data_IF_278945114351
#
_entry.id   IF_278945114351
#
_cell.length_a   1.000
_cell.length_b   1.000
_cell.length_c   1.000
_cell.angle_alpha   90.00
_cell.angle_beta   90.00
_cell.angle_gamma   90.00
#
_symmetry.space_group_name_H-M   'P 1'
#
loop_
_entity.id
_entity.type
_entity.pdbx_description
1 polymer ?
#
# COMPACT_ATOMS: atom_id res chain seq x y z
N UNK A 1 4.51 -13.43 -44.97
CA UNK A 1 4.42 -13.88 -43.76
C UNK A 1 5.33 -14.10 -42.70
N UNK A 2 6.87 -14.66 -43.18
CA UNK A 2 7.90 -15.00 -42.42
C UNK A 2 8.10 -13.42 -41.73
N UNK A 3 8.27 -12.00 -42.96
CA UNK A 3 8.89 -10.39 -42.47
C UNK A 3 7.90 -9.97 -41.39
N UNK A 4 6.41 -10.53 -41.35
CA UNK A 4 5.45 -9.94 -40.89
C UNK A 4 5.45 -10.46 -39.27
N UNK A 5 6.03 -11.75 -39.11
CA UNK A 5 5.75 -12.49 -37.88
C UNK A 5 7.17 -12.09 -37.33
N UNK A 6 8.48 -11.38 -37.80
CA UNK A 6 9.89 -11.05 -37.37
C UNK A 6 9.27 -9.68 -36.96
N UNK A 7 8.54 -8.87 -37.76
CA UNK A 7 8.41 -7.68 -37.05
C UNK A 7 7.59 -7.81 -35.86
N UNK A 8 6.51 -8.44 -35.70
CA UNK A 8 5.79 -8.35 -34.73
C UNK A 8 6.55 -8.92 -33.14
N UNK A 9 7.24 -9.52 -33.76
CA UNK A 9 8.02 -10.37 -32.48
C UNK A 9 8.89 -9.17 -31.89
N UNK A 10 9.49 -8.19 -32.87
CA UNK A 10 10.47 -7.63 -32.69
C UNK A 10 9.52 -6.26 -31.58
N UNK A 11 8.20 -5.70 -32.20
CA UNK A 11 7.37 -5.20 -31.48
C UNK A 11 6.95 -5.63 -30.28
N UNK A 12 6.58 -6.78 -29.98
CA UNK A 12 6.78 -7.40 -28.90
C UNK A 12 7.71 -7.36 -27.37
N UNK A 13 8.87 -7.97 -28.08
CA UNK A 13 10.22 -7.47 -27.80
C UNK A 13 10.23 -5.93 -26.93
N UNK A 14 10.16 -5.16 -27.74
CA UNK A 14 9.95 -3.69 -26.97
C UNK A 14 8.90 -3.09 -26.45
N UNK A 15 7.55 -3.41 -26.12
CA UNK A 15 6.75 -3.91 -25.67
C UNK A 15 6.89 -4.22 -23.89
N UNK A 16 7.58 -5.45 -24.07
CA UNK A 16 8.33 -5.84 -22.44
C UNK A 16 9.20 -5.02 -22.25
N UNK A 17 9.97 -4.78 -22.97
CA UNK A 17 11.14 -4.04 -22.54
C UNK A 17 10.68 -2.25 -21.78
N UNK A 18 9.52 -1.98 -22.69
CA UNK A 18 8.76 -0.76 -21.94
C UNK A 18 8.15 -1.21 -20.46
N UNK A 19 7.20 -1.87 -20.47
CA UNK A 19 6.57 -2.97 -18.88
C UNK A 19 7.70 -2.74 -17.93
N UNK A 20 8.73 -3.30 -18.51
CA UNK A 20 10.23 -3.71 -17.51
C UNK A 20 10.67 -2.15 -16.75
N UNK A 21 10.73 -1.41 -17.79
CA UNK A 21 11.06 0.20 -17.18
C UNK A 21 10.34 0.76 -16.53
N UNK A 22 8.67 0.19 -17.25
CA UNK A 22 7.97 0.84 -16.14
C UNK A 22 7.63 0.21 -14.63
N UNK A 23 7.67 -1.14 -14.58
CA UNK A 23 8.11 -1.72 -13.39
C UNK A 23 9.22 -1.04 -12.53
N UNK A 24 10.06 -0.64 -13.03
CA UNK A 24 11.23 -0.44 -12.41
C UNK A 24 11.01 0.58 -12.10
N UNK A 25 10.09 1.63 -12.38
CA UNK A 25 10.01 3.12 -12.07
C UNK A 25 9.10 3.09 -10.77
N UNK A 26 8.00 2.54 -11.52
CA UNK A 26 7.54 1.98 -10.19
C UNK A 26 7.33 1.52 -8.65
N UNK A 27 8.46 0.63 -9.13
CA UNK A 27 9.45 -0.18 -7.32
C UNK A 27 9.78 1.20 -6.74
N UNK A 28 10.76 2.03 -7.69
CA UNK A 28 11.59 3.30 -6.60
C UNK A 28 10.14 4.14 -6.29
N UNK A 29 9.35 4.42 -7.10
CA UNK A 29 8.16 5.17 -6.45
C UNK A 29 7.69 4.72 -4.91
N UNK A 30 7.57 3.32 -5.02
CA UNK A 30 7.22 2.71 -4.09
C UNK A 30 8.51 2.58 -2.67
N UNK A 31 9.14 2.47 -3.11
CA UNK A 31 10.69 2.55 -2.01
C UNK A 31 10.65 3.94 -1.70
N UNK A 32 10.34 4.91 -2.27
CA UNK A 32 10.55 6.55 -2.09
C UNK A 32 9.08 6.59 -0.75
N UNK A 33 8.22 6.24 -1.12
CA UNK A 33 7.01 6.17 -0.07
C UNK A 33 7.42 5.54 1.06
N UNK A 34 7.71 4.28 1.12
CA UNK A 34 8.06 3.70 2.27
C UNK A 34 9.23 4.21 3.15
N UNK A 35 9.97 5.18 2.28
CA UNK A 35 10.76 5.91 3.60
C UNK A 35 10.21 7.37 4.02
N UNK A 36 9.11 7.74 3.54
CA UNK A 36 8.60 8.81 4.51
C UNK A 36 7.23 7.82 5.35
N UNK A 37 8.37 8.86 6.53
CA UNK A 37 7.35 8.09 7.70
C UNK A 37 6.52 9.34 8.96
N UNK A 38 6.64 10.90 8.01
CA UNK A 38 6.34 11.69 8.92
C UNK A 38 4.57 12.20 8.55
N UNK A 39 3.86 11.63 9.25
CA UNK A 39 2.59 12.20 9.44
C UNK A 39 2.23 13.44 8.99
N UNK A 40 2.88 14.55 9.29
CA UNK A 40 2.63 15.83 8.49
C UNK A 40 2.51 15.40 6.93
N UNK A 41 2.71 14.86 6.44
CA UNK A 41 2.79 14.17 4.73
C UNK A 41 1.63 13.21 4.44
N UNK A 42 0.74 12.80 5.35
CA UNK A 42 -0.29 12.39 5.40
C UNK A 42 -1.03 11.87 4.27
N UNK A 43 -1.36 13.19 3.86
CA UNK A 43 -2.35 13.56 2.91
C UNK A 43 -2.00 13.18 1.65
N UNK A 44 -0.89 13.71 1.37
CA UNK A 44 0.44 13.29 -0.13
C UNK A 44 0.62 12.49 0.01
N UNK A 45 1.08 11.39 0.97
CA UNK A 45 1.89 10.25 0.96
C UNK A 45 0.31 9.24 0.20
N UNK A 46 -0.67 9.84 0.51
CA UNK A 46 -1.99 8.71 0.16
C UNK A 46 -2.37 9.00 -1.24
N UNK A 47 -2.33 10.52 -1.89
CA UNK A 47 -2.24 10.96 -3.17
C UNK A 47 -1.44 10.24 -4.07
N UNK A 48 0.04 10.43 -3.52
CA UNK A 48 0.66 9.44 -3.80
C UNK A 48 0.75 8.21 -4.23
N UNK A 49 0.76 7.09 -3.03
CA UNK A 49 -0.24 5.64 -3.14
C UNK A 49 -1.24 5.84 -3.88
N UNK A 50 -2.39 6.45 -4.54
CA UNK A 50 -3.27 6.20 -5.39
C UNK A 50 -2.84 6.50 -6.56
N UNK A 51 -1.96 7.66 -6.60
CA UNK A 51 -1.35 7.48 -8.48
C UNK A 51 -0.61 6.57 -8.67
N UNK A 52 0.36 5.90 -7.93
CA UNK A 52 1.20 4.81 -7.74
C UNK A 52 0.20 3.46 -8.13
N UNK A 53 -1.05 3.16 -7.54
CA UNK A 53 -2.11 2.25 -7.53
C UNK A 53 -2.55 2.34 -9.36
N UNK A 54 -3.26 3.47 -9.53
CA UNK A 54 -3.60 3.70 -10.92
C UNK A 54 -2.59 3.40 -11.98
N UNK A 55 -0.86 3.32 -11.85
CA UNK A 55 -0.13 3.36 -12.66
C UNK A 55 0.23 1.98 -12.60
N UNK A 56 0.25 1.51 -11.79
CA UNK A 56 0.05 -0.28 -11.44
C UNK A 56 -0.58 -1.04 -12.36
N UNK A 57 -1.67 -0.33 -12.07
CA UNK A 57 -3.25 -1.19 -12.55
C UNK A 57 -3.17 -1.11 -14.38
N UNK A 58 -2.72 0.44 -14.76
CA UNK A 58 -2.39 0.47 -15.93
C UNK A 58 -1.03 -0.45 -16.74
N UNK A 59 -0.07 -0.71 -15.84
CA UNK A 59 0.52 -1.53 -16.14
C UNK A 59 0.40 -3.04 -16.41
N UNK A 60 -0.83 -3.45 -15.64
CA UNK A 60 -0.93 -4.69 -15.41
C UNK A 60 -2.04 -4.93 -16.77
N UNK A 61 -2.64 -4.14 -17.21
CA UNK A 61 -3.58 -4.05 -18.15
C UNK A 61 -2.55 -4.16 -19.80
N UNK A 62 -1.26 -3.30 -19.60
CA UNK A 62 -0.10 -3.86 -20.28
C UNK A 62 -0.08 -5.25 -20.34
N UNK A 63 0.54 -5.49 -19.67
CA UNK A 63 1.05 -6.83 -19.38
C UNK A 63 0.25 -7.74 -19.94
N UNK A 64 -1.55 -7.90 -19.55
CA UNK A 64 -2.57 -8.62 -19.89
C UNK A 64 -2.99 -8.84 -21.60
N UNK A 65 -2.18 -7.82 -22.25
CA UNK A 65 -2.41 -7.57 -23.61
C UNK A 65 -0.98 -8.12 -24.03
N UNK A 66 0.25 -7.91 -23.58
CA UNK A 66 1.16 -8.96 -24.01
C UNK A 66 1.12 -10.42 -23.79
N UNK A 67 0.36 -10.82 -22.72
CA UNK A 67 0.56 -11.80 -22.32
C UNK A 67 -0.71 -12.63 -24.09
N UNK A 68 -1.49 -12.02 -23.91
CA UNK A 68 -2.47 -12.23 -25.20
C UNK A 68 -1.98 -12.53 -26.47
N UNK A 69 -1.08 -11.58 -27.08
CA UNK A 69 -0.07 -11.71 -28.14
C UNK A 69 0.99 -13.13 -27.81
N UNK A 70 1.81 -13.05 -26.73
CA UNK A 70 2.25 -13.85 -26.74
C UNK A 70 1.65 -15.36 -27.16
N UNK A 71 0.37 -15.53 -26.32
CA UNK A 71 -0.47 -16.94 -26.91
C UNK A 71 -0.55 -16.84 -28.49
N UNK A 72 -0.85 -16.05 -28.78
CA UNK A 72 -1.27 -16.01 -30.40
C UNK A 72 -0.40 -16.23 -31.13
N UNK A 73 1.24 -15.79 -30.48
CA UNK A 73 2.38 -16.43 -31.47
C UNK A 73 2.39 -17.71 -31.29
N UNK A 74 1.66 -18.41 -29.83
CA UNK A 74 2.23 -19.95 -29.55
C UNK A 74 3.29 -19.81 -28.62
N UNK A 75 3.86 -18.15 -27.75
CA UNK A 75 4.68 -18.27 -26.72
C UNK A 75 4.26 -18.49 -25.64
N UNK A 76 5.49 -18.96 -24.60
CA UNK A 76 4.79 -18.85 -23.09
C UNK A 76 4.52 -17.46 -22.40
N UNK A 77 3.70 -17.50 -21.79
CA UNK A 77 3.71 -16.02 -21.22
C UNK A 77 4.62 -15.40 -20.45
N UNK A 78 5.19 -14.27 -20.85
CA UNK A 78 6.11 -13.49 -19.69
C UNK A 78 5.67 -13.20 -18.70
N UNK A 79 6.58 -13.55 -17.52
CA UNK A 79 6.22 -12.96 -16.15
C UNK A 79 7.36 -12.07 -15.88
N UNK A 80 6.45 -10.96 -15.03
CA UNK A 80 6.96 -9.60 -14.15
C UNK A 80 6.74 -9.37 -12.75
N UNK A 81 7.58 -10.23 -12.69
CA UNK A 81 8.09 -10.26 -10.91
C UNK A 81 7.97 -8.76 -10.42
N UNK A 82 9.11 -8.18 -11.06
CA UNK A 82 8.88 -6.74 -10.97
C UNK A 82 7.50 -5.80 -10.34
N UNK A 83 6.26 -6.37 -11.03
CA UNK A 83 5.37 -5.84 -11.12
C UNK A 83 4.49 -6.08 -9.91
N UNK A 84 4.46 -7.75 -9.69
CA UNK A 84 4.02 -8.41 -8.96
C UNK A 84 4.43 -8.02 -7.49
N UNK A 85 5.72 -8.12 -7.31
CA UNK A 85 6.46 -7.03 -6.39
C UNK A 85 6.12 -5.65 -5.62
N UNK A 86 6.01 -5.39 -7.13
CA UNK A 86 5.19 -3.61 -6.80
C UNK A 86 3.86 -3.39 -6.78
N UNK A 87 3.05 -4.32 -6.56
CA UNK A 87 1.71 -4.38 -6.33
C UNK A 87 1.70 -5.14 -4.90
N UNK A 88 2.25 -6.06 -4.42
CA UNK A 88 2.28 -6.17 -2.84
C UNK A 88 2.76 -5.13 -1.98
N UNK A 89 3.75 -4.60 -2.56
CA UNK A 89 4.04 -3.63 -1.71
C UNK A 89 3.56 -2.78 -1.48
N UNK A 90 2.99 -2.20 -2.71
CA UNK A 90 1.97 -1.15 -2.86
C UNK A 90 0.74 -1.41 -1.67
N UNK A 91 -0.01 -2.71 -2.15
CA UNK A 91 -1.24 -3.02 -1.24
C UNK A 91 -0.75 -2.64 0.25
N UNK A 92 0.43 -3.68 1.09
CA UNK A 92 0.78 -3.01 2.15
C UNK A 92 0.79 -2.19 2.63
N UNK A 93 1.43 -0.83 1.22
CA UNK A 93 1.84 0.66 2.18
C UNK A 93 0.21 1.06 2.28
N UNK A 94 -0.57 0.98 1.29
CA UNK A 94 -2.48 1.30 1.13
C UNK A 94 -2.62 1.12 2.61
N UNK A 95 -2.50 -0.63 2.71
CA UNK A 95 -3.39 -0.93 4.11
C UNK A 95 -3.04 0.23 5.49
N UNK A 96 -1.52 0.45 5.53
CA UNK A 96 -0.68 0.96 6.65
C UNK A 96 -1.33 2.36 6.55
N UNK A 97 -1.08 3.07 5.48
CA UNK A 97 -1.51 4.38 5.52
C UNK A 97 -2.68 4.67 5.93
N UNK A 98 -3.76 3.71 5.34
CA UNK A 98 -5.35 4.35 5.29
C UNK A 98 -5.74 3.94 6.71
N UNK A 99 -4.63 2.72 7.69
CA UNK A 99 -5.35 2.93 9.14
C UNK A 99 -4.48 4.18 9.59
N UNK A 100 -3.79 4.01 9.49
CA UNK A 100 -3.41 5.40 10.20
C UNK A 100 -4.30 7.03 10.02
N UNK A 101 -4.51 6.74 8.97
CA UNK A 101 -5.66 8.19 8.39
C UNK A 101 -6.95 8.27 9.34
N UNK A 102 -7.49 6.70 8.81
CA UNK A 102 -8.83 6.69 9.72
C UNK A 102 -8.62 6.24 11.25
N UNK A 103 -7.59 6.19 11.94
CA UNK A 103 -7.19 6.39 13.15
C UNK A 103 -6.85 7.29 13.59
N UNK A 104 -6.49 8.62 13.53
CA UNK A 104 -6.07 10.31 13.01
C UNK A 104 -7.61 10.59 13.15
N UNK A 105 -8.44 10.38 12.02
CA UNK A 105 -10.04 10.64 12.21
C UNK A 105 -10.98 10.50 12.91
N UNK A 106 -10.54 9.56 13.81
CA UNK A 106 -11.39 8.61 14.49
C UNK A 106 -11.34 9.37 15.98
N UNK A 107 -9.63 9.14 16.50
CA UNK A 107 -9.20 9.67 17.29
C UNK A 107 -9.70 10.96 17.71
N UNK A 108 -9.91 12.20 16.66
CA UNK A 108 -9.76 13.79 16.64
C UNK A 108 -11.74 13.59 16.94
N UNK A 109 -12.24 12.65 16.57
CA UNK A 109 -13.71 12.71 17.16
C UNK A 109 -14.14 11.82 17.79
N UNK A 110 -13.27 11.45 18.62
CA UNK A 110 -13.57 10.94 19.92
C UNK A 110 -13.03 11.80 21.23
N UNK A 111 -11.92 13.16 20.57
CA UNK A 111 -11.66 13.57 21.59
C UNK A 111 -12.71 15.13 21.73
N UNK A 112 -13.42 15.25 20.88
CA UNK A 112 -14.49 16.21 20.76
C UNK A 112 -15.77 15.84 21.23
N UNK A 113 -15.90 14.40 21.30
CA UNK A 113 -16.73 13.69 22.13
C UNK A 113 -17.13 12.80 23.51
N UNK A 114 -16.51 13.37 24.69
CA UNK A 114 -16.11 12.70 25.58
C UNK A 114 -17.80 12.99 26.06
N UNK A 115 -18.72 12.89 25.90
CA UNK A 115 -19.85 13.22 26.36
C UNK A 115 -20.97 12.21 26.35
N UNK A 116 -20.78 10.99 25.38
CA UNK A 116 -21.69 9.93 25.27
C UNK A 116 -21.65 8.69 25.15
N UNK A 117 -22.33 8.10 25.86
CA UNK A 117 -21.77 6.08 26.58
C UNK A 117 -22.03 5.45 25.36
N UNK A 118 -22.33 5.99 24.18
CA UNK A 118 -23.42 4.68 23.13
C UNK A 118 -21.96 4.25 21.88
N UNK A 119 -21.25 5.17 22.09
CA UNK A 119 -20.64 3.96 20.58
C UNK A 119 -19.26 3.09 21.01
N UNK A 120 -19.17 3.11 22.07
CA UNK A 120 -17.69 2.45 23.15
C UNK A 120 -17.55 0.69 22.68
N UNK A 121 -18.25 0.00 22.08
CA UNK A 121 -18.28 -1.17 21.47
C UNK A 121 -17.83 -0.98 20.21
N UNK A 122 -18.40 -0.01 19.24
CA UNK A 122 -18.19 0.22 18.22
C UNK A 122 -16.60 0.76 18.13
N UNK A 123 -15.75 1.69 18.86
CA UNK A 123 -15.08 2.18 18.85
C UNK A 123 -13.84 1.26 19.12
N UNK A 124 -13.93 0.06 20.12
CA UNK A 124 -13.24 -0.96 20.24
C UNK A 124 -13.14 -1.98 19.05
N UNK A 125 -13.86 -2.33 18.23
CA UNK A 125 -13.84 -3.40 17.03
C UNK A 125 -12.82 -2.31 16.36
N UNK A 126 -13.24 -1.34 16.18
CA UNK A 126 -12.68 -0.18 15.66
C UNK A 126 -10.74 -0.32 15.47
N UNK A 127 -10.43 -0.15 16.83
CA UNK A 127 -8.97 -0.02 17.48
C UNK A 127 -8.62 -1.40 17.43
N UNK A 128 -9.35 -2.52 17.46
CA UNK A 128 -8.71 -3.46 17.67
C UNK A 128 -8.52 -4.33 15.84
N UNK A 129 -9.26 -3.88 14.67
CA UNK A 129 -8.81 -3.97 13.40
C UNK A 129 -7.51 -3.14 13.30
N UNK A 130 -7.63 -1.35 13.89
CA UNK A 130 -6.44 -0.55 13.33
C UNK A 130 -5.17 -1.46 14.01
N UNK A 131 -5.09 -2.02 15.05
CA UNK A 131 -4.23 -2.64 15.77
C UNK A 131 -3.37 -3.64 15.04
N UNK A 132 -4.56 -4.53 14.56
CA UNK A 132 -4.13 -5.52 13.80
C UNK A 132 -3.38 -5.29 12.78
N UNK A 133 -3.76 -4.23 11.56
CA UNK A 133 -3.42 -3.88 10.47
C UNK A 133 -2.28 -2.85 10.46
N UNK A 134 -1.82 -2.16 11.77
CA UNK A 134 -0.76 -1.66 11.18
C UNK A 134 0.40 -2.71 12.07
N UNK A 135 0.28 -3.28 12.83
CA UNK A 135 0.79 -4.49 13.00
C UNK A 135 1.28 -5.57 12.03
N UNK A 136 0.40 -5.97 11.41
CA UNK A 136 1.10 -6.70 10.24
C UNK A 136 1.42 -5.72 8.93
N UNK A 137 1.40 -4.79 8.66
CA UNK A 137 1.99 -3.77 7.94
C UNK A 137 3.19 -3.56 8.20
N UNK A 138 3.47 -3.34 9.72
CA UNK A 138 5.01 -3.29 10.18
C UNK A 138 5.63 -4.16 10.87
N UNK A 139 5.29 -5.59 10.25
CA UNK A 139 5.97 -6.66 10.33
C UNK A 139 6.29 -7.23 8.90
N UNK A 140 5.88 -6.85 7.68
CA UNK A 140 6.02 -7.08 6.50
C UNK A 140 7.07 -6.10 6.09
N UNK A 141 6.93 -4.65 6.78
CA UNK A 141 8.02 -4.06 6.16
C UNK A 141 9.37 -3.88 7.36
N UNK A 142 9.25 -4.39 8.44
CA UNK A 142 10.32 -5.08 9.24
C UNK A 142 11.22 -6.04 8.37
N UNK A 143 10.69 -7.30 7.72
CA UNK A 143 11.38 -8.32 7.12
C UNK A 143 12.06 -7.15 5.65
N UNK A 144 11.86 -6.03 4.75
CA UNK A 144 11.98 -5.31 4.16
C UNK A 144 13.26 -4.54 4.71
N UNK A 145 14.31 -4.53 3.94
CA UNK A 145 15.64 -3.73 4.45
C UNK A 145 15.83 -2.45 4.28
N UNK A 146 14.62 -1.77 3.84
CA UNK A 146 14.81 -0.40 3.13
C UNK A 146 13.86 0.43 4.31
N UNK A 147 13.48 0.11 5.40
CA UNK A 147 12.98 1.27 6.19
C UNK A 147 13.65 2.21 6.56
N UNK A 148 13.39 3.15 6.72
CA UNK A 148 13.64 4.26 7.66
C UNK A 148 13.70 4.41 8.77
N UNK A 149 14.50 5.04 9.90
CA UNK A 149 13.64 5.08 10.95
C UNK A 149 12.64 5.72 11.72
N UNK A 150 12.22 6.94 10.60
CA UNK A 150 11.30 7.39 11.10
C UNK A 150 9.99 6.93 10.89
N UNK A 151 9.94 5.59 9.97
CA UNK A 151 8.25 4.99 9.19
C UNK A 151 8.46 3.84 10.32
N UNK A 152 9.46 3.29 10.79
CA UNK A 152 9.67 2.49 12.13
C UNK A 152 9.34 3.11 13.22
N UNK A 153 9.66 4.09 13.54
CA UNK A 153 9.38 5.08 14.60
C UNK A 153 7.78 5.54 14.76
N UNK A 154 7.08 5.77 13.96
CA UNK A 154 5.97 6.15 13.53
C UNK A 154 4.88 5.07 13.72
N UNK A 155 5.38 3.79 13.18
CA UNK A 155 4.52 2.40 13.53
C UNK A 155 4.70 1.97 15.00
N UNK A 156 5.83 2.51 15.46
CA UNK A 156 5.85 1.51 16.75
C UNK A 156 5.25 2.78 17.96
N UNK A 157 4.83 3.68 17.32
CA UNK A 157 4.25 4.81 18.20
C UNK A 157 2.74 4.92 18.23
N UNK A 158 2.39 4.49 17.10
CA UNK A 158 0.53 4.55 16.98
C UNK A 158 -0.01 3.45 17.91
N UNK A 159 0.59 2.25 18.20
CA UNK A 159 0.16 0.96 19.00
C UNK A 159 -0.10 1.47 20.42
N UNK A 160 1.23 2.51 20.82
CA UNK A 160 0.97 2.93 21.97
C UNK A 160 0.00 4.16 22.25
N UNK A 161 -0.41 4.81 20.91
CA UNK A 161 -1.11 5.64 21.47
C UNK A 161 -2.94 5.23 21.45
N UNK A 162 -2.94 4.30 20.73
CA UNK A 162 -3.71 3.12 20.73
C UNK A 162 -4.18 2.49 22.01
N UNK A 163 -2.90 1.50 22.66
CA UNK A 163 -3.42 1.18 23.91
C UNK A 163 -3.56 2.29 25.02
N UNK A 164 -3.06 3.64 24.71
CA UNK A 164 -3.27 4.39 25.58
C UNK A 164 -4.99 5.13 25.96
N UNK A 165 -5.32 5.57 24.36
CA UNK A 165 -6.89 5.77 23.86
C UNK A 165 -7.97 4.18 24.58
N UNK A 166 -6.99 3.54 24.29
CA UNK A 166 -8.16 1.95 25.17
C UNK A 166 -8.38 2.25 26.36
N UNK A 167 -7.19 2.26 27.17
CA UNK A 167 -6.95 2.55 28.47
C UNK A 167 -8.02 3.89 29.14
N UNK A 168 -8.42 4.97 28.65
CA UNK A 168 -9.10 5.90 28.34
C UNK A 168 -10.29 5.70 28.57
N UNK A 169 -10.65 4.79 27.29
CA UNK A 169 -12.06 4.64 27.26
C UNK A 169 -12.66 3.77 28.59
N UNK A 170 -11.62 2.88 28.77
CA UNK A 170 -12.13 2.04 29.59
C UNK A 170 -12.93 2.38 30.87
N UNK A 171 -11.75 3.77 31.70
CA UNK A 171 -12.06 4.94 32.53
C UNK A 171 -13.64 5.25 32.24
N UNK A 172 -13.99 5.63 31.00
CA UNK A 172 -15.03 6.51 30.61
C UNK A 172 -16.19 5.16 31.07
N UNK A 173 -16.00 4.09 30.76
CA UNK A 173 -16.92 3.17 31.02
C UNK A 173 -17.27 2.80 32.22
N UNK A 174 -16.46 3.07 33.39
CA UNK A 174 -16.69 3.12 34.95
C UNK A 174 -17.29 4.23 35.64
N UNK A 175 -17.24 5.47 34.80
CA UNK A 175 -17.98 6.42 35.25
C UNK A 175 -19.36 7.00 34.52
#
# INVERSE_FOLDING_TARGET
VALEREAFERRLASKRGVVNQKGNELYLKIENIQKEGRLFWMDRIMVEIQETALSTQDTIQEIQMINHEEILLGHDKTEFQIIEQSQKALKILELFWTSIHDWTLESKKCESVIIFKIEVERIDQKIESFEKYISEALAEFKSQSHLTADTIHLGDKIPVEISNFKLHSDMVRFF
#
